data_IF_837973921360
#
_entry.id   IF_837973921360
#
_cell.length_a   1.000
_cell.length_b   1.000
_cell.length_c   1.000
_cell.angle_alpha   90.00
_cell.angle_beta   90.00
_cell.angle_gamma   90.00
#
_symmetry.space_group_name_H-M   'P 1'
#
loop_
_entity.id
_entity.type
_entity.pdbx_description
1 polymer ?
#
# COMPACT_ATOMS: atom_id res chain seq x y z
N UNK A 1 0.48 -4.06 14.26
CA UNK A 1 -0.27 -3.94 12.41
C UNK A 1 -0.20 -5.62 12.51
N UNK A 2 1.05 -6.13 11.78
CA UNK A 2 0.56 -7.44 11.47
C UNK A 2 0.25 -8.12 12.71
N UNK A 3 0.39 -8.45 13.91
CA UNK A 3 -0.51 -9.54 14.65
C UNK A 3 -1.96 -9.64 14.36
N UNK A 4 -2.19 -8.23 14.33
CA UNK A 4 -3.78 -7.43 13.71
C UNK A 4 -4.57 -8.25 13.52
N UNK A 5 -3.66 -8.41 11.71
CA UNK A 5 -3.74 -8.77 10.27
C UNK A 5 -3.90 -10.21 10.84
N UNK A 6 -3.24 -10.98 11.26
CA UNK A 6 -3.31 -12.34 11.47
C UNK A 6 -4.19 -13.04 12.07
N UNK A 7 -4.77 -11.58 13.42
CA UNK A 7 -5.92 -11.80 14.31
C UNK A 7 -7.22 -12.11 13.30
N UNK A 8 -7.51 -10.88 12.20
CA UNK A 8 -8.55 -10.44 11.40
C UNK A 8 -8.38 -11.51 10.54
N UNK A 9 -7.48 -12.35 9.70
CA UNK A 9 -7.75 -13.21 8.87
C UNK A 9 -8.11 -14.49 9.42
N UNK A 10 -8.35 -14.58 10.51
CA UNK A 10 -8.46 -15.96 11.63
C UNK A 10 -9.84 -15.87 11.82
N UNK A 11 -9.76 -15.08 12.33
CA UNK A 11 -11.29 -14.63 12.98
C UNK A 11 -12.45 -14.55 11.82
N UNK A 12 -12.08 -13.87 10.72
CA UNK A 12 -13.20 -13.66 9.30
C UNK A 12 -13.79 -14.44 8.80
N UNK A 13 -14.89 -14.39 8.45
CA UNK A 13 -15.76 -15.63 7.71
C UNK A 13 -15.35 -15.79 6.07
N UNK A 14 -14.99 -14.39 5.67
CA UNK A 14 -14.82 -13.89 4.48
C UNK A 14 -12.83 -14.14 3.97
N UNK A 15 -12.78 -13.92 2.76
CA UNK A 15 -11.45 -14.00 2.32
C UNK A 15 -10.65 -13.14 2.69
N UNK A 16 -9.39 -12.97 3.20
CA UNK A 16 -8.47 -11.80 3.81
C UNK A 16 -7.41 -11.67 2.99
N UNK A 17 -6.76 -10.62 1.97
CA UNK A 17 -5.54 -10.92 0.89
C UNK A 17 -4.99 -9.60 0.73
N UNK A 18 -3.56 -9.40 0.90
CA UNK A 18 -3.54 -7.87 0.15
C UNK A 18 -3.83 -7.63 -1.11
N UNK A 19 -3.86 -6.47 -0.76
CA UNK A 19 -4.32 -5.44 -2.37
C UNK A 19 -3.01 -4.46 -2.39
N UNK A 20 -2.66 -4.20 -3.24
CA UNK A 20 -1.54 -3.40 -3.95
C UNK A 20 -2.28 -2.22 -4.32
N UNK A 21 -2.92 -2.23 -4.91
CA UNK A 21 -4.24 -0.82 -5.58
C UNK A 21 -4.90 0.05 -4.08
N UNK A 22 -4.91 -1.02 -2.82
CA UNK A 22 -5.85 -0.30 -1.78
C UNK A 22 -4.70 0.18 -0.94
N UNK A 23 -3.19 -0.09 -1.19
CA UNK A 23 -1.86 -0.31 -0.03
C UNK A 23 -2.53 -1.34 1.43
N UNK A 24 -3.49 -1.84 1.37
CA UNK A 24 -3.86 -2.80 2.56
C UNK A 24 -4.09 -4.09 2.26
N UNK A 25 -4.52 -4.49 3.01
CA UNK A 25 -5.41 -6.02 3.70
C UNK A 25 -7.01 -5.84 3.29
N UNK A 26 -7.29 -6.37 2.69
CA UNK A 26 -8.98 -6.35 2.24
C UNK A 26 -9.56 -7.75 2.60
N UNK A 27 -11.33 -7.49 2.33
CA UNK A 27 -12.34 -8.35 2.48
C UNK A 27 -12.22 -8.30 1.10
N UNK A 28 -12.52 -9.68 0.46
CA UNK A 28 -12.82 -10.04 -1.16
C UNK A 28 -13.84 -11.01 -0.69
N UNK A 29 -14.27 -11.11 -1.86
CA UNK A 29 -16.04 -11.93 -2.12
C UNK A 29 -15.70 -13.05 -2.47
N UNK A 30 -16.08 -14.22 -2.41
CA UNK A 30 -15.58 -15.73 -2.89
C UNK A 30 -16.31 -15.85 -4.48
N UNK A 31 -15.49 -16.17 -5.29
CA UNK A 31 -15.80 -16.06 -6.92
C UNK A 31 -16.91 -17.40 -6.69
N UNK A 32 -18.06 -16.60 -7.71
CA UNK A 32 -19.29 -17.37 -7.90
C UNK A 32 -19.15 -17.23 -9.90
N UNK A 33 -20.11 -18.33 -9.90
CA UNK A 33 -20.56 -18.03 -11.29
C UNK A 33 -21.65 -18.60 -11.88
N UNK A 34 -22.84 -17.46 -12.36
CA UNK A 34 -24.15 -17.82 -12.46
C UNK A 34 -24.50 -18.25 -10.76
N UNK A 35 -24.59 -17.40 -9.81
CA UNK A 35 -24.59 -17.42 -8.24
C UNK A 35 -24.08 -19.33 -8.17
N UNK A 36 -23.10 -19.97 -8.57
CA UNK A 36 -23.15 -21.07 -8.06
C UNK A 36 -21.52 -20.33 -7.51
N UNK A 37 -20.89 -20.69 -6.29
CA UNK A 37 -19.87 -20.94 -5.68
C UNK A 37 -19.24 -21.53 -6.60
N UNK A 38 -17.39 -20.99 -7.10
CA UNK A 38 -16.47 -21.68 -7.36
C UNK A 38 -15.58 -22.29 -5.91
N UNK A 39 -15.56 -24.19 -6.30
CA UNK A 39 -15.24 -25.28 -5.79
C UNK A 39 -13.80 -24.56 -5.33
N UNK A 40 -13.44 -24.68 -3.61
CA UNK A 40 -11.75 -24.70 -3.63
C UNK A 40 -10.90 -25.20 -4.62
N UNK A 41 -11.00 -26.21 -4.69
CA UNK A 41 -9.77 -27.16 -5.82
C UNK A 41 -9.79 -26.36 -7.28
N UNK A 42 -11.06 -25.46 -7.79
CA UNK A 42 -11.29 -24.58 -8.85
C UNK A 42 -10.79 -23.37 -8.80
N UNK A 43 -10.53 -22.86 -7.79
CA UNK A 43 -10.07 -21.34 -7.68
C UNK A 43 -9.24 -20.74 -7.79
N UNK A 44 -8.07 -21.61 -7.62
CA UNK A 44 -6.93 -21.49 -8.86
C UNK A 44 -6.89 -20.89 -10.19
N UNK A 45 -7.89 -22.26 -11.11
CA UNK A 45 -8.06 -21.97 -12.64
C UNK A 45 -9.22 -20.85 -12.49
N UNK A 46 -9.52 -20.20 -11.92
CA UNK A 46 -10.76 -19.51 -11.97
C UNK A 46 -9.87 -17.87 -11.79
N UNK A 47 -9.17 -17.87 -11.08
CA UNK A 47 -7.60 -16.63 -11.15
C UNK A 47 -7.13 -16.47 -12.13
N UNK A 48 -6.53 -17.82 -12.76
CA UNK A 48 -5.41 -17.67 -13.46
C UNK A 48 -6.53 -17.25 -14.80
N UNK A 49 -7.95 -17.85 -15.42
CA UNK A 49 -8.92 -17.55 -16.06
C UNK A 49 -9.28 -15.87 -16.39
N UNK A 50 -9.20 -15.35 -15.20
CA UNK A 50 -9.21 -13.70 -15.09
C UNK A 50 -8.31 -13.42 -15.29
N UNK A 51 -7.02 -13.68 -15.26
CA UNK A 51 -5.31 -13.25 -15.27
C UNK A 51 -5.40 -12.27 -14.10
N UNK A 52 -6.30 -13.08 -13.22
CA UNK A 52 -5.64 -12.56 -11.13
C UNK A 52 -4.81 -13.52 -10.61
N UNK A 53 -3.97 -12.80 -9.69
CA UNK A 53 -3.74 -13.81 -8.06
C UNK A 53 -4.10 -13.16 -7.18
N UNK A 54 -3.90 -13.85 -6.07
CA UNK A 54 -4.00 -13.40 -4.47
C UNK A 54 -2.51 -13.14 -3.95
N UNK A 55 -2.47 -12.06 -3.36
CA UNK A 55 -1.11 -12.01 -2.96
C UNK A 55 -0.99 -12.22 -1.62
N UNK A 56 -0.30 -12.87 -0.43
CA UNK A 56 0.14 -12.75 0.43
C UNK A 56 0.39 -11.38 1.61
N UNK A 57 0.65 -11.54 2.39
CA UNK A 57 1.08 -10.38 3.49
C UNK A 57 2.59 -9.93 3.02
N UNK A 58 2.95 -11.04 2.54
CA UNK A 58 4.51 -10.41 2.10
C UNK A 58 4.77 -9.37 1.00
N UNK A 59 3.91 -8.38 0.56
CA UNK A 59 3.68 -7.44 -0.25
C UNK A 59 3.49 -6.39 0.37
N UNK A 60 3.09 -6.37 1.73
CA UNK A 60 3.42 -5.24 3.12
C UNK A 60 4.68 -4.92 2.62
N UNK A 61 5.68 -5.43 2.80
CA UNK A 61 7.22 -5.69 2.76
C UNK A 61 8.23 -5.53 1.64
N UNK A 62 7.03 -5.68 0.73
CA UNK A 62 8.15 -6.08 -0.76
C UNK A 62 7.58 -4.91 -1.78
N UNK A 63 8.13 -4.31 -2.75
CA UNK A 63 7.64 -3.66 -3.85
C UNK A 63 7.22 -4.87 -5.22
N UNK A 64 7.94 -6.00 -4.92
CA UNK A 64 7.54 -7.10 -6.03
C UNK A 64 6.34 -7.81 -5.60
N UNK A 65 5.33 -7.95 -6.32
CA UNK A 65 4.54 -8.95 -6.18
C UNK A 65 4.76 -10.24 -5.54
N UNK A 66 3.90 -10.87 -4.75
CA UNK A 66 4.22 -12.21 -3.93
C UNK A 66 2.86 -13.06 -3.34
N UNK A 67 2.30 -13.55 -4.70
CA UNK A 67 1.56 -14.27 -4.81
C UNK A 67 1.37 -15.13 -3.81
N UNK A 68 0.26 -15.75 -3.06
CA UNK A 68 0.32 -17.16 -1.90
C UNK A 68 -0.01 -17.91 -2.85
N UNK A 69 0.11 -19.34 -2.25
CA UNK A 69 0.33 -21.00 -3.18
C UNK A 69 -1.39 -21.05 -2.43
N UNK A 70 -1.63 -21.49 -3.61
CA UNK A 70 -3.49 -22.43 -3.46
C UNK A 70 -2.77 -24.33 -3.62
N UNK A 71 -2.62 -24.66 -2.49
CA UNK A 71 -2.72 -26.18 -2.77
C UNK A 71 -3.81 -26.57 -2.00
N UNK A 72 -4.06 -28.08 -2.39
CA UNK A 72 -5.04 -29.04 -2.31
C UNK A 72 -4.03 -30.25 -1.32
N UNK A 73 -4.49 -30.63 -0.30
CA UNK A 73 -3.48 -31.58 0.48
C UNK A 73 -4.49 -32.84 -0.55
N UNK A 74 -3.46 -33.92 -0.50
CA UNK A 74 -3.46 -35.03 -1.08
C UNK A 74 -4.59 -35.52 0.13
N UNK A 75 -4.23 -35.75 1.59
CA UNK A 75 -5.04 -36.87 2.85
C UNK A 75 -5.94 -36.50 3.01
N UNK A 76 -6.47 -35.17 2.62
CA UNK A 76 -7.28 -34.41 3.54
C UNK A 76 -8.71 -34.28 2.22
N UNK A 77 -7.61 -33.59 1.46
CA UNK A 77 -8.84 -33.15 0.37
C UNK A 77 -8.95 -31.61 0.10
N UNK A 78 -8.37 -30.86 1.58
CA UNK A 78 -8.99 -29.47 1.86
C UNK A 78 -7.78 -28.58 0.99
N UNK A 79 -8.48 -27.37 0.35
CA UNK A 79 -7.81 -26.75 0.06
C UNK A 79 -7.03 -25.38 0.67
N UNK A 80 -5.80 -25.07 0.74
CA UNK A 80 -5.62 -24.38 1.69
C UNK A 80 -4.61 -22.98 0.58
N UNK A 81 -5.17 -21.93 1.12
CA UNK A 81 -3.80 -20.23 0.43
C UNK A 81 -2.95 -20.27 1.56
N UNK A 82 -1.88 -20.06 1.23
CA UNK A 82 -0.80 -19.96 2.59
C UNK A 82 0.70 -19.13 1.76
N UNK A 83 1.52 -18.30 2.49
CA UNK A 83 2.76 -17.38 2.07
C UNK A 83 3.84 -18.57 1.35
N UNK A 84 3.97 -18.29 0.05
CA UNK A 84 4.43 -18.76 -0.71
C UNK A 84 5.81 -18.87 0.17
N UNK A 85 6.57 -18.00 0.80
CA UNK A 85 8.02 -17.80 1.45
C UNK A 85 9.03 -18.35 0.85
N UNK A 86 9.67 -17.94 -0.10
CA UNK A 86 11.14 -17.90 -0.53
C UNK A 86 12.12 -18.65 0.62
N UNK A 87 12.96 -19.30 0.25
CA UNK A 87 14.06 -19.88 1.00
C UNK A 87 14.90 -18.48 1.03
N UNK A 88 14.71 -18.64 2.90
CA UNK A 88 15.28 -17.35 3.32
C UNK A 88 14.75 -15.62 3.83
N UNK A 89 13.06 -15.70 3.31
CA UNK A 89 12.39 -14.82 3.30
C UNK A 89 11.31 -15.16 4.31
N UNK A 90 11.43 -13.99 4.97
CA UNK A 90 10.04 -13.52 6.38
C UNK A 90 9.10 -14.08 5.75
N UNK A 91 8.63 -15.34 6.71
CA UNK A 91 7.13 -15.75 6.54
C UNK A 91 5.96 -14.63 6.76
N UNK A 92 5.56 -13.87 6.56
CA UNK A 92 4.39 -13.16 6.49
C UNK A 92 3.30 -13.97 7.66
N UNK A 93 3.15 -15.18 7.59
CA UNK A 93 2.03 -16.06 8.00
C UNK A 93 0.46 -15.78 7.63
N UNK A 94 0.87 -15.53 6.55
CA UNK A 94 -0.88 -15.62 5.92
C UNK A 94 -0.86 -17.00 5.24
N UNK A 95 -2.24 -17.00 6.54
CA UNK A 95 -2.73 -19.09 5.96
C UNK A 95 -4.15 -19.09 6.14
N UNK A 96 -4.85 -19.50 5.10
CA UNK A 96 -6.42 -19.47 4.91
C UNK A 96 -6.53 -21.09 4.28
N UNK A 97 -7.87 -21.86 4.67
CA UNK A 97 -8.30 -23.04 4.87
C UNK A 97 -9.47 -22.64 4.00
N UNK A 98 -9.24 -22.36 2.52
CA UNK A 98 -10.32 -22.24 1.22
C UNK A 98 -11.65 -23.43 1.53
N UNK A 99 -11.28 -24.29 2.00
CA UNK A 99 -12.77 -25.40 2.43
C UNK A 99 -13.74 -25.28 2.94
N UNK A 100 -12.69 -24.21 4.50
CA UNK A 100 -13.64 -23.86 5.57
C UNK A 100 -14.15 -22.38 4.61
N UNK A 101 -13.78 -21.61 4.46
CA UNK A 101 -13.81 -20.09 4.02
C UNK A 101 -15.08 -20.09 2.78
N UNK A 102 -15.36 -21.16 2.22
CA UNK A 102 -16.53 -21.19 1.27
C UNK A 102 -17.47 -21.55 1.49
N UNK A 103 -17.71 -22.74 2.79
CA UNK A 103 -18.68 -22.59 3.76
C UNK A 103 -19.28 -22.04 4.96
N UNK A 104 -18.32 -20.48 5.19
CA UNK A 104 -18.59 -19.83 6.16
C UNK A 104 -19.09 -18.28 5.31
N UNK A 105 -18.30 -17.85 3.94
CA UNK A 105 -18.40 -16.61 3.60
C UNK A 105 -19.54 -16.37 3.57
N UNK A 106 -19.76 -14.79 4.00
CA UNK A 106 -21.05 -14.46 3.00
C UNK A 106 -21.53 -13.51 1.78
N UNK A 107 -19.97 -13.35 1.68
CA UNK A 107 -19.48 -12.50 -0.04
C UNK A 107 -19.38 -12.97 -0.78
N UNK A 108 -20.09 -12.97 -1.63
CA UNK A 108 -20.31 -13.87 -3.16
C UNK A 108 -20.21 -12.85 -4.23
N UNK A 109 -19.20 -13.13 -5.12
CA UNK A 109 -19.40 -11.97 -6.65
C UNK A 109 -19.16 -13.02 -7.78
N UNK A 110 -20.17 -12.81 -9.04
CA UNK A 110 -19.78 -13.47 -10.10
C UNK A 110 -18.18 -12.88 -11.17
N UNK A 111 -17.76 -11.76 -10.65
CA UNK A 111 -17.02 -10.85 -10.90
C UNK A 111 -16.97 -10.70 -12.65
N UNK A 112 -18.53 -10.55 -12.60
CA UNK A 112 -18.56 -10.72 -14.51
C UNK A 112 -18.32 -9.41 -15.36
N UNK A 113 -17.66 -8.15 -14.75
CA UNK A 113 -16.94 -7.00 -15.04
C UNK A 113 -15.17 -6.76 -15.67
N UNK A 114 -15.21 -8.68 -14.75
CA UNK A 114 -13.72 -8.80 -15.68
C UNK A 114 -13.36 -9.60 -16.55
N UNK A 115 -13.02 -8.64 -17.28
CA UNK A 115 -12.76 -9.96 -18.74
C UNK A 115 -12.09 -11.26 -18.27
N UNK A 116 -11.47 -12.21 -19.64
CA UNK A 116 -10.99 -13.33 -19.40
C UNK A 116 -9.80 -12.56 -19.78
N UNK A 117 -8.39 -13.75 -19.06
CA UNK A 117 -7.29 -13.57 -19.37
C UNK A 117 -7.04 -13.61 -21.19
N UNK A 118 -7.91 -14.47 -21.58
CA UNK A 118 -7.78 -15.08 -23.38
C UNK A 118 -8.49 -13.60 -23.59
N UNK A 119 -9.21 -13.24 -23.09
CA UNK A 119 -10.08 -12.45 -24.36
C UNK A 119 -9.13 -10.40 -23.86
N UNK A 120 -8.32 -10.61 -22.90
CA UNK A 120 -7.38 -9.45 -22.84
C UNK A 120 -6.36 -9.60 -23.61
N UNK A 121 -5.89 -11.13 -23.77
CA UNK A 121 -4.54 -11.03 -24.92
C UNK A 121 -5.12 -11.20 -26.21
N UNK A 122 -6.18 -11.61 -26.71
CA UNK A 122 -6.56 -11.39 -28.13
C UNK A 122 -6.81 -9.93 -28.36
N UNK A 123 -7.90 -9.24 -27.23
CA UNK A 123 -8.87 -7.80 -27.58
C UNK A 123 -7.62 -6.63 -26.79
N UNK A 124 -6.70 -7.02 -26.38
CA UNK A 124 -6.07 -5.99 -25.41
C UNK A 124 -6.58 -5.18 -24.44
N UNK A 125 -8.54 -5.27 -24.48
CA UNK A 125 -8.86 -5.24 -23.78
C UNK A 125 -8.62 -5.41 -21.93
N UNK A 126 -8.62 -4.29 -20.97
CA UNK A 126 -7.94 -4.48 -20.25
C UNK A 126 -9.37 -4.12 -19.05
N UNK A 127 -9.90 -4.92 -17.90
CA UNK A 127 -10.39 -4.60 -16.27
C UNK A 127 -10.16 -3.28 -15.91
N UNK A 128 -11.67 -2.27 -16.39
CA UNK A 128 -11.04 -1.34 -15.64
C UNK A 128 -11.63 -1.39 -14.22
N UNK A 129 -10.04 -0.87 -13.63
CA UNK A 129 -10.43 -1.44 -12.24
C UNK A 129 -11.02 0.05 -11.07
N UNK A 130 -10.31 0.85 -11.95
CA UNK A 130 -10.54 2.98 -11.50
C UNK A 130 -12.02 2.91 -10.93
N UNK A 131 -13.48 2.77 -11.54
CA UNK A 131 -14.52 2.82 -10.48
C UNK A 131 -14.56 2.17 -8.90
N UNK A 132 -13.78 1.06 -8.79
CA UNK A 132 -13.80 0.57 -7.72
C UNK A 132 -12.75 0.36 -6.86
N UNK A 133 -11.66 1.51 -7.90
CA UNK A 133 -10.59 1.86 -6.29
C UNK A 133 -11.23 2.99 -5.83
N UNK A 134 -11.93 3.94 -7.04
CA UNK A 134 -12.30 5.07 -5.90
C UNK A 134 -13.15 4.70 -4.72
N UNK A 135 -14.30 4.15 -5.31
CA UNK A 135 -15.44 3.72 -4.33
C UNK A 135 -14.63 2.95 -3.03
N UNK A 136 -13.74 2.38 -3.12
CA UNK A 136 -13.05 1.91 -2.11
C UNK A 136 -12.50 3.14 -1.20
N UNK A 137 -11.93 3.54 -1.74
CA UNK A 137 -11.20 4.47 -1.15
C UNK A 137 -12.25 5.94 -0.51
N UNK A 138 -13.35 6.23 -0.96
CA UNK A 138 -14.32 7.15 -0.58
C UNK A 138 -15.63 6.11 0.38
N UNK A 139 -15.41 5.42 0.85
CA UNK A 139 -16.44 4.45 1.54
C UNK A 139 -15.76 3.59 2.56
N UNK A 140 -14.12 3.81 2.48
CA UNK A 140 -13.46 2.45 3.06
C UNK A 140 -13.74 3.34 5.28
N UNK A 141 -14.03 3.05 5.73
CA UNK A 141 -13.86 3.62 7.48
C UNK A 141 -12.26 3.20 7.72
N UNK A 142 -12.21 4.56 8.37
CA UNK A 142 -10.17 4.49 8.55
C UNK A 142 -9.49 3.69 9.51
N UNK A 143 -11.06 3.09 10.23
CA UNK A 143 -9.93 1.90 11.60
C UNK A 143 -10.92 0.40 11.04
N UNK A 144 -11.12 0.39 9.80
CA UNK A 144 -11.79 -1.14 9.66
C UNK A 144 -9.91 -1.57 9.24
N UNK A 145 -9.47 -2.67 10.10
CA UNK A 145 -8.80 -3.70 9.36
C UNK A 145 -8.76 -4.13 8.39
N UNK A 146 -9.44 -4.53 7.87
CA UNK A 146 -9.54 -5.04 6.47
C UNK A 146 -10.77 -5.08 5.75
N UNK A 147 -11.04 -3.33 5.23
CA UNK A 147 -12.79 -3.33 4.21
C UNK A 147 -12.67 -4.21 3.24
N UNK A 148 -14.05 -4.20 3.10
CA UNK A 148 -14.15 -4.85 2.24
C UNK A 148 -14.38 -4.04 0.45
N UNK A 149 -13.68 -4.49 -0.26
CA UNK A 149 -13.01 -3.94 -1.79
C UNK A 149 -13.93 -5.12 -2.39
N UNK A 150 -15.58 -4.31 -2.61
CA UNK A 150 -16.21 -4.18 -4.14
C UNK A 150 -15.72 -4.49 -5.33
N UNK A 151 -15.76 -5.56 -5.81
CA UNK A 151 -15.37 -5.76 -7.69
C UNK A 151 -13.85 -6.24 -7.68
N UNK A 152 -13.15 -5.95 -6.58
CA UNK A 152 -11.89 -6.61 -6.70
C UNK A 152 -11.63 -8.10 -5.83
N UNK A 153 -11.42 -8.50 -7.39
CA UNK A 153 -10.88 -10.00 -7.18
C UNK A 153 -9.41 -10.61 -6.39
N UNK A 154 -8.33 -10.06 -6.90
CA UNK A 154 -7.02 -9.87 -6.73
C UNK A 154 -6.63 -8.98 -7.64
N UNK A 155 -5.11 -9.06 -7.47
CA UNK A 155 -4.10 -8.37 -8.67
C UNK A 155 -3.69 -8.72 -10.11
N UNK A 156 -3.64 -8.27 -10.49
CA UNK A 156 -3.86 -8.06 -12.85
C UNK A 156 -2.55 -8.68 -12.85
N UNK A 157 -2.28 -9.94 -13.48
CA UNK A 157 -1.69 -10.81 -13.75
C UNK A 157 -0.27 -9.56 -14.59
N UNK A 158 -1.01 -9.11 -15.73
CA UNK A 158 -0.55 -7.96 -16.84
C UNK A 158 0.57 -6.95 -16.09
N UNK A 159 -0.43 -6.47 -15.16
CA UNK A 159 0.44 -5.39 -14.18
C UNK A 159 1.44 -5.58 -13.51
N UNK A 160 1.38 -7.02 -13.42
CA UNK A 160 2.95 -7.51 -12.39
C UNK A 160 3.58 -8.82 -13.66
N UNK A 161 3.88 -7.98 -14.50
CA UNK A 161 4.98 -9.08 -15.53
C UNK A 161 4.39 -10.44 -16.07
N UNK A 162 3.41 -10.73 -15.85
CA UNK A 162 2.87 -12.11 -16.08
C UNK A 162 2.60 -12.87 -14.69
N UNK A 163 3.50 -12.75 -13.48
CA UNK A 163 3.33 -13.40 -12.46
C UNK A 163 1.81 -14.23 -12.25
N UNK A 164 1.59 -15.15 -12.19
CA UNK A 164 0.44 -16.24 -12.18
C UNK A 164 0.34 -16.68 -10.57
N UNK A 165 -0.57 -17.57 -10.66
CA UNK A 165 -1.49 -17.83 -9.58
C UNK A 165 -0.20 -18.92 -8.96
N UNK A 166 0.03 -19.11 -7.83
CA UNK A 166 0.57 -20.24 -7.79
C UNK A 166 0.02 -21.64 -7.39
N UNK A 167 0.62 -22.54 -7.96
CA UNK A 167 0.44 -24.09 -7.57
C UNK A 167 1.35 -24.28 -6.20
N UNK A 168 1.22 -25.65 -5.68
CA UNK A 168 1.83 -26.11 -4.81
C UNK A 168 2.53 -28.01 -5.62
N UNK A 169 3.47 -27.60 -6.31
CA UNK A 169 4.37 -28.78 -6.42
C UNK A 169 5.03 -29.77 -5.02
N UNK A 170 5.17 -28.88 -4.13
CA UNK A 170 5.26 -28.78 -3.17
C UNK A 170 4.61 -30.05 -2.19
N UNK A 171 4.78 -31.42 -1.68
CA UNK A 171 4.23 -32.58 -1.33
C UNK A 171 4.00 -31.27 0.41
N UNK A 172 2.25 -30.89 0.36
CA UNK A 172 2.47 -29.83 1.47
C UNK A 172 1.91 -30.56 2.47
N UNK A 173 2.60 -30.96 3.83
CA UNK A 173 2.53 -31.48 4.88
C UNK A 173 1.84 -30.31 5.99
N UNK A 174 0.68 -30.25 6.30
CA UNK A 174 0.03 -28.89 7.47
C UNK A 174 0.37 -29.08 8.65
N UNK A 175 1.52 -29.82 9.26
CA UNK A 175 2.48 -29.88 10.22
C UNK A 175 3.58 -28.83 10.22
N UNK A 176 3.75 -28.90 8.80
CA UNK A 176 5.22 -27.62 8.62
C UNK A 176 4.66 -26.44 8.62
N UNK A 177 3.42 -25.88 8.75
CA UNK A 177 2.71 -24.75 9.02
C UNK A 177 2.95 -24.57 10.58
N UNK A 178 3.81 -24.56 11.26
CA UNK A 178 3.81 -24.22 12.35
C UNK A 178 4.06 -22.39 12.09
N UNK A 179 3.21 -21.26 12.45
CA UNK A 179 3.48 -20.30 12.32
C UNK A 179 4.66 -20.08 13.22
N UNK A 180 6.00 -19.83 12.56
CA UNK A 180 7.08 -19.07 13.08
C UNK A 180 7.11 -17.45 13.39
N UNK A 181 6.07 -17.43 14.24
CA UNK A 181 5.48 -15.97 15.22
C UNK A 181 7.03 -15.35 15.22
N UNK A 182 8.11 -16.44 16.03
CA UNK A 182 9.56 -15.41 15.93
C UNK A 182 10.13 -14.98 15.23
N UNK A 183 9.97 -15.69 14.05
CA UNK A 183 10.93 -14.93 12.83
C UNK A 183 9.87 -13.76 12.17
N UNK A 184 8.90 -13.39 12.01
CA UNK A 184 7.96 -12.29 11.46
C UNK A 184 8.55 -11.05 12.58
N UNK A 185 8.41 -11.04 13.79
CA UNK A 185 8.62 -10.07 14.40
C UNK A 185 9.76 -9.60 14.60
N UNK A 186 11.02 -10.53 14.27
CA UNK A 186 12.55 -9.89 14.31
C UNK A 186 12.69 -8.92 13.23
N UNK A 187 12.01 -9.53 12.27
CA UNK A 187 11.88 -9.17 10.86
C UNK A 187 11.43 -7.80 10.59
N UNK A 188 10.53 -7.79 11.38
CA UNK A 188 9.48 -6.80 11.30
C UNK A 188 10.26 -5.27 12.38
N UNK A 189 11.45 -5.71 13.37
CA UNK A 189 12.13 -5.03 14.47
C UNK A 189 13.26 -4.36 13.19
N UNK A 190 13.78 -5.33 12.73
CA UNK A 190 15.23 -5.04 11.65
C UNK A 190 14.60 -4.25 10.60
N UNK A 191 13.19 -4.50 10.12
CA UNK A 191 12.72 -3.12 9.11
C UNK A 191 13.08 -1.79 9.78
N UNK A 192 12.52 -1.93 11.10
CA UNK A 192 12.22 -0.64 11.79
C UNK A 192 13.48 -0.03 11.64
N UNK A 193 14.24 -0.78 12.46
CA UNK A 193 15.89 -0.44 13.03
C UNK A 193 16.48 -0.14 11.80
N UNK A 194 16.63 -0.97 10.28
CA UNK A 194 17.04 -0.28 8.87
C UNK A 194 16.52 1.14 8.47
N UNK A 195 15.41 1.48 8.52
CA UNK A 195 14.81 2.62 7.97
C UNK A 195 15.53 3.62 9.17
N UNK A 196 15.31 3.30 10.43
CA UNK A 196 15.78 4.57 11.42
C UNK A 196 17.74 4.78 11.13
N UNK A 197 18.31 3.85 10.48
CA UNK A 197 19.57 3.98 10.46
C UNK A 197 19.85 5.21 9.06
N UNK A 198 19.19 4.13 8.37
CA UNK A 198 18.99 5.39 6.68
C UNK A 198 18.60 6.76 7.07
N UNK A 199 17.50 7.46 8.09
CA UNK A 199 17.29 8.54 8.56
C UNK A 199 18.11 9.54 9.43
N UNK A 200 18.76 8.48 9.94
CA UNK A 200 19.76 9.39 10.99
C UNK A 200 21.12 9.38 9.78
N UNK A 201 21.41 8.46 9.30
CA UNK A 201 22.61 9.00 7.96
C UNK A 201 21.88 9.83 6.61
N UNK A 202 20.98 10.44 6.64
CA UNK A 202 20.19 11.22 5.69
C UNK A 202 20.48 12.80 6.24
N UNK A 203 20.05 12.52 7.83
CA UNK A 203 20.05 13.91 8.49
C UNK A 203 21.44 14.34 9.00
N UNK A 204 22.59 13.45 9.04
CA UNK A 204 23.80 13.79 9.30
C UNK A 204 25.00 14.46 8.12
N UNK A 205 24.31 14.06 6.65
CA UNK A 205 25.22 14.52 5.37
C UNK A 205 24.56 15.77 5.62
N UNK A 206 23.42 16.40 5.91
CA UNK A 206 23.36 17.83 5.92
C UNK A 206 24.04 18.80 6.75
N UNK A 207 24.88 18.60 7.58
CA UNK A 207 25.58 19.48 8.36
C UNK A 207 27.25 19.30 8.11
N UNK A 208 27.33 18.91 6.81
CA UNK A 208 29.18 19.54 6.64
C UNK A 208 29.10 19.92 5.31
N UNK A 209 27.98 21.17 5.19
CA UNK A 209 28.70 22.07 4.22
C UNK A 209 28.27 23.61 4.58
N UNK A 210 28.99 24.36 5.28
CA UNK A 210 29.38 25.65 5.76
C UNK A 210 30.68 25.76 6.83
N UNK A 211 31.83 25.74 6.30
CA UNK A 211 32.87 26.25 6.83
C UNK A 211 33.71 26.94 5.73
N UNK A 212 34.16 27.67 5.12
CA UNK A 212 35.52 28.67 4.92
C UNK A 212 34.81 29.55 4.15
N UNK A 213 35.00 30.58 4.13
CA UNK A 213 35.75 32.20 3.46
C UNK A 213 35.38 33.47 4.59
N UNK A 214 36.39 33.99 5.14
CA UNK A 214 36.63 35.02 5.80
C UNK A 214 37.42 35.98 5.10
N UNK A 215 37.27 37.25 5.01
CA UNK A 215 38.19 38.32 4.34
C UNK A 215 36.89 39.11 3.33
N UNK A 216 36.54 40.32 3.98
CA UNK A 216 36.86 41.74 4.62
C UNK A 216 36.77 42.66 3.23
N UNK A 217 36.15 43.71 4.03
CA UNK A 217 36.26 45.31 3.98
C UNK A 217 35.14 46.21 4.40
N UNK A 218 35.27 47.10 5.40
CA UNK A 218 34.44 48.08 5.30
C UNK A 218 34.28 49.42 4.79
N UNK A 219 33.01 50.27 5.11
CA UNK A 219 32.22 51.58 4.60
C UNK A 219 30.95 51.73 4.67
N UNK A 220 30.50 53.03 5.12
CA UNK A 220 29.81 53.02 6.00
C UNK A 220 28.67 54.04 5.03
N UNK A 221 27.57 54.07 5.92
CA UNK A 221 26.85 55.04 5.77
C UNK A 221 25.04 54.98 5.45
N UNK A 222 24.43 55.42 6.95
CA UNK A 222 23.21 56.13 6.72
C UNK A 222 21.92 55.78 5.52
N UNK A 223 21.11 55.31 6.07
CA UNK A 223 19.89 55.32 5.79
C UNK A 223 18.19 54.58 5.43
N UNK A 224 17.27 54.83 6.52
CA UNK A 224 15.64 54.73 6.04
C UNK A 224 15.73 53.15 6.53
N UNK A 225 14.92 52.89 7.76
CA UNK A 225 13.72 52.25 8.52
C UNK A 225 12.83 52.01 7.93
N UNK A 226 12.88 50.79 7.15
CA UNK A 226 11.48 50.46 6.21
C UNK A 226 11.33 49.07 6.84
N UNK A 227 10.52 48.70 7.18
CA UNK A 227 10.19 47.23 7.78
C UNK A 227 9.51 46.47 6.70
N UNK A 228 10.17 45.73 6.92
CA UNK A 228 10.39 44.29 6.03
C UNK A 228 8.26 43.55 5.95
N UNK A 229 7.99 44.11 4.63
CA UNK A 229 6.60 43.37 4.74
C UNK A 229 7.05 41.60 4.59
N UNK A 230 7.49 40.87 5.46
CA UNK A 230 8.09 39.45 5.51
C UNK A 230 7.09 38.68 6.45
N UNK A 231 6.47 39.47 7.72
CA UNK A 231 5.87 39.33 9.03
C UNK A 231 4.54 39.16 8.56
N UNK A 232 3.99 39.81 7.43
CA UNK A 232 2.35 39.36 7.40
C UNK A 232 2.04 38.02 6.68
N UNK A 233 2.88 37.64 5.90
CA UNK A 233 2.88 36.30 5.24
C UNK A 233 2.08 35.37 6.01
N UNK A 234 3.16 35.10 7.36
CA UNK A 234 2.74 33.47 8.16
C UNK A 234 1.20 33.89 9.05
N UNK A 235 0.70 34.51 8.97
CA UNK A 235 -0.80 34.93 9.45
C UNK A 235 -1.97 34.43 9.06
N UNK A 236 -1.57 34.52 7.25
CA UNK A 236 -2.66 34.16 6.71
C UNK A 236 -2.78 32.73 5.79
N UNK A 237 -1.82 31.62 6.31
CA UNK A 237 -1.65 30.38 5.80
C UNK A 237 -1.89 29.74 7.36
N UNK A 238 -1.49 30.27 8.72
CA UNK A 238 -2.30 29.40 9.71
C UNK A 238 -3.88 29.80 10.02
N UNK A 239 -4.68 30.48 9.59
CA UNK A 239 -6.44 30.74 9.61
C UNK A 239 -6.68 29.98 9.19
N UNK A 240 -6.74 28.51 8.48
CA UNK A 240 -7.20 27.92 8.28
C UNK A 240 -6.97 25.93 7.91
N UNK A 241 -5.28 25.74 8.66
CA UNK A 241 -5.23 24.37 8.55
C UNK A 241 -6.02 23.65 9.86
N UNK A 242 -5.98 22.51 8.94
CA UNK A 242 -6.75 21.56 10.27
C UNK A 242 -6.81 21.57 11.76
N UNK A 243 -7.19 21.55 13.05
CA UNK A 243 -6.55 21.45 14.21
C UNK A 243 -5.39 20.38 14.56
N UNK A 244 -5.31 19.55 14.23
CA UNK A 244 -4.79 18.50 13.96
C UNK A 244 -3.26 19.14 13.25
N UNK A 245 -3.54 19.49 11.86
CA UNK A 245 -2.24 19.98 11.73
C UNK A 245 -1.12 20.64 12.25
N UNK A 246 -2.18 21.74 12.76
CA UNK A 246 -1.66 22.86 13.57
C UNK A 246 -0.56 22.59 14.92
N UNK A 247 -1.30 21.69 15.50
CA UNK A 247 -0.86 20.68 16.87
C UNK A 247 0.87 20.43 16.05
N UNK A 248 0.83 19.40 14.97
CA UNK A 248 1.83 19.17 14.83
C UNK A 248 3.05 19.67 13.99
N UNK A 249 2.50 20.83 13.85
CA UNK A 249 3.66 22.57 13.06
C UNK A 249 4.08 22.95 14.23
N UNK A 250 3.17 23.19 15.35
CA UNK A 250 3.99 23.62 16.34
C UNK A 250 4.50 22.63 17.55
N UNK A 251 4.65 21.66 17.96
CA UNK A 251 5.63 20.58 17.91
C UNK A 251 6.55 20.72 17.09
N UNK A 252 6.64 20.62 16.21
CA UNK A 252 7.86 20.93 15.33
C UNK A 252 8.53 21.88 15.62
N UNK A 253 8.00 22.85 15.24
CA UNK A 253 8.56 24.61 15.98
C UNK A 253 9.28 24.43 17.54
N UNK A 254 8.43 23.41 18.25
CA UNK A 254 8.83 23.55 19.80
C UNK A 254 10.08 22.45 19.67
N UNK A 255 10.63 21.73 18.55
CA UNK A 255 11.51 20.61 18.74
C UNK A 255 11.02 19.51 19.34
N UNK A 256 9.93 18.92 19.60
CA UNK A 256 9.67 17.95 20.11
C UNK A 256 9.28 16.74 19.29
N UNK A 257 9.78 17.06 17.86
CA UNK A 257 9.34 15.79 17.11
C UNK A 257 8.30 15.00 16.61
N UNK A 258 8.19 14.43 15.30
CA UNK A 258 6.88 14.08 15.07
C UNK A 258 7.02 12.30 14.70
N UNK A 259 6.03 11.64 15.02
CA UNK A 259 6.40 10.07 14.18
C UNK A 259 6.28 10.29 13.10
N UNK A 260 6.94 9.64 12.10
CA UNK A 260 7.04 8.88 10.84
C UNK A 260 5.19 9.21 10.31
N UNK A 261 4.40 8.23 11.13
CA UNK A 261 2.72 8.23 10.61
C UNK A 261 2.77 10.19 10.96
N UNK A 262 2.85 10.54 11.88
CA UNK A 262 1.96 12.19 11.56
C UNK A 262 2.70 12.67 10.39
N UNK A 263 4.10 12.49 10.41
CA UNK A 263 4.54 13.42 9.02
C UNK A 263 3.95 13.03 7.99
N UNK A 264 3.55 11.60 7.72
CA UNK A 264 2.51 11.38 6.47
C UNK A 264 1.52 11.76 6.36
N UNK A 265 0.78 12.12 7.23
CA UNK A 265 -0.11 12.50 7.24
C UNK A 265 -0.61 14.32 7.16
N UNK A 266 0.45 14.90 7.56
CA UNK A 266 0.83 16.27 7.63
C UNK A 266 1.38 16.48 6.08
N UNK A 267 1.56 15.58 5.29
CA UNK A 267 2.13 15.91 4.09
C UNK A 267 1.57 14.67 3.12
N UNK A 268 1.61 15.77 1.73
CA UNK A 268 1.44 14.62 0.54
C UNK A 268 1.90 15.04 -1.06
N UNK A 269 2.31 14.18 -1.41
CA UNK A 269 3.16 14.38 -2.51
C UNK A 269 2.30 14.77 -4.03
N UNK A 270 2.89 15.83 -4.82
CA UNK A 270 2.63 16.16 -6.08
C UNK A 270 2.67 15.05 -7.06
N UNK A 271 1.76 14.37 -7.83
CA UNK A 271 2.28 13.13 -8.84
C UNK A 271 2.65 13.76 -9.84
N UNK A 272 2.73 15.07 -10.38
CA UNK A 272 3.06 16.09 -10.94
C UNK A 272 5.00 16.02 -11.23
N UNK A 273 5.14 16.84 -9.71
CA UNK A 273 6.26 17.28 -9.46
C UNK A 273 7.12 16.69 -8.35
N UNK A 274 6.39 16.00 -7.87
CA UNK A 274 7.05 14.85 -6.72
C UNK A 274 7.52 15.62 -5.58
N UNK A 275 6.66 16.92 -5.39
CA UNK A 275 7.25 17.50 -4.19
C UNK A 275 6.16 17.53 -3.49
N UNK A 276 6.23 17.32 -2.36
CA UNK A 276 5.46 17.46 -0.78
C UNK A 276 5.06 18.50 -0.18
N UNK A 277 3.67 18.71 0.12
CA UNK A 277 2.73 19.85 0.47
C UNK A 277 1.93 19.40 1.37
N UNK A 278 1.39 20.39 1.70
CA UNK A 278 0.35 20.20 3.01
C UNK A 278 -0.66 19.88 2.19
N UNK A 279 -2.03 18.95 2.27
CA UNK A 279 -3.09 18.73 1.43
C UNK A 279 -3.71 19.89 1.08
N UNK A 280 -3.82 21.12 1.22
CA UNK A 280 -4.60 21.74 0.99
C UNK A 280 -3.72 22.62 -0.18
N UNK A 281 -2.22 23.05 0.37
CA UNK A 281 -1.40 23.55 -0.56
C UNK A 281 -1.54 22.68 -2.02
N UNK A 282 -1.25 21.18 -1.35
CA UNK A 282 -1.53 20.45 -2.90
C UNK A 282 -2.44 20.89 -3.52
N UNK A 283 -3.69 20.88 -3.16
CA UNK A 283 -4.94 21.35 -3.67
C UNK A 283 -5.22 22.39 -4.67
N UNK A 284 -4.39 23.55 -4.17
CA UNK A 284 -3.72 24.72 -4.73
C UNK A 284 -2.90 24.70 -5.91
N UNK A 285 -1.78 24.08 -5.59
CA UNK A 285 -0.45 23.64 -6.08
C UNK A 285 -0.53 23.20 -7.53
N UNK A 286 -1.73 21.38 -7.34
CA UNK A 286 -2.36 20.46 -9.04
C UNK A 286 -3.23 21.95 -9.94
N UNK A 287 -3.40 23.18 -9.22
CA UNK A 287 -4.14 23.35 -10.77
C UNK A 287 -3.30 24.57 -11.71
N UNK A 288 -1.66 24.47 -10.82
CA UNK A 288 -1.00 25.54 -11.11
C UNK A 288 0.55 24.29 -11.81
N UNK A 289 0.58 23.75 -11.27
CA UNK A 289 1.50 22.54 -11.83
C UNK A 289 1.03 21.65 -13.43
N UNK A 290 -0.60 21.17 -13.39
CA UNK A 290 -0.22 21.09 -14.18
C UNK A 290 -0.04 21.56 -15.94
N UNK A 291 -0.15 22.77 -15.55
CA UNK A 291 0.15 24.11 -17.04
C UNK A 291 1.75 24.15 -17.33
N UNK A 292 1.91 23.17 -16.53
CA UNK A 292 3.93 22.99 -17.02
C UNK A 292 3.89 22.07 -18.37
N UNK A 293 2.99 20.69 -17.99
CA UNK A 293 3.50 19.66 -18.67
C UNK A 293 2.36 19.23 -20.06
N UNK A 294 1.83 20.76 -20.83
CA UNK A 294 1.35 20.68 -22.25
C UNK A 294 2.27 20.95 -23.06
N UNK A 295 3.58 22.21 -22.85
CA UNK A 295 4.02 22.53 -23.78
C UNK A 295 4.99 21.49 -24.33
N UNK A 296 5.80 20.36 -24.00
CA UNK A 296 6.70 19.16 -24.68
C UNK A 296 5.88 18.53 -25.63
N UNK A 297 4.80 18.59 -26.34
CA UNK A 297 4.41 17.90 -27.51
C UNK A 297 3.70 18.84 -28.69
N UNK A 298 5.17 19.32 -29.20
CA UNK A 298 5.15 19.86 -30.41
C UNK A 298 6.35 19.75 -30.88
N UNK A 299 6.94 18.91 -31.26
CA UNK A 299 8.42 19.09 -32.05
C UNK A 299 8.23 17.87 -32.69
#
# INVERSE_FOLDING_TARGET
MFPDILVVQRQSRDLIVYSRLAGSVVRVAWPAKKDVPIVPKGLKNFLDSKGAFWECYCGILSMEARPCRIVASKDSGNVFAFCNGLEGDPKCGFFMNLTTKVKTTQLFSDYGHLPSATKCTETGRRANMSPYILSHKLETPLHEIAPYFEGYLGESTYEHGGIAQLNGGIRFRPDNIRPRTKSAVRYVDAIYRATDIEINALASTTREVRRHSASGTQGPSVGEKVRPAEELVWDVVTARTSPESKTLVERLQNEDGITKSEYEHLLEPCNACQRYFEPRALRKHILSCGSLLRTHIQR
#
